data_IF_353215050319
#
_entry.id   IF_353215050319
#
_cell.length_a   1.000
_cell.length_b   1.000
_cell.length_c   1.000
_cell.angle_alpha   90.00
_cell.angle_beta   90.00
_cell.angle_gamma   90.00
#
_symmetry.space_group_name_H-M   'P 1'
#
loop_
_entity.id
_entity.type
_entity.pdbx_description
1 polymer ?
#
# COMPACT_ATOMS: atom_id res chain seq x y z
N UNK A 1 -34.82 -92.75 13.83
CA UNK A 1 -33.91 -91.47 13.54
C UNK A 1 -34.40 -90.02 14.49
N UNK A 2 -34.18 -89.90 15.34
CA UNK A 2 -33.93 -89.07 16.41
C UNK A 2 -32.69 -88.12 17.25
N UNK A 3 -31.65 -88.37 16.85
CA UNK A 3 -30.37 -87.81 17.67
C UNK A 3 -29.53 -86.95 16.63
N UNK A 4 -29.87 -86.13 15.28
CA UNK A 4 -28.96 -85.46 14.59
C UNK A 4 -29.52 -83.97 14.81
N UNK A 5 -30.69 -83.65 16.09
CA UNK A 5 -31.27 -82.15 15.95
C UNK A 5 -30.35 -81.17 16.99
N UNK A 6 -29.33 -82.05 17.93
CA UNK A 6 -29.19 -80.99 18.83
C UNK A 6 -27.57 -80.66 18.58
N UNK A 7 -27.17 -81.54 17.65
CA UNK A 7 -25.38 -80.90 17.06
C UNK A 7 -25.65 -79.77 16.20
N UNK A 8 -26.55 -79.80 15.38
CA UNK A 8 -26.75 -78.41 13.97
C UNK A 8 -26.80 -77.40 14.39
N UNK A 9 -27.51 -77.59 16.02
CA UNK A 9 -27.79 -75.97 16.61
C UNK A 9 -26.53 -76.03 17.45
N UNK A 10 -25.90 -76.46 17.80
CA UNK A 10 -24.91 -75.94 18.54
C UNK A 10 -23.65 -75.90 17.68
N UNK A 11 -23.60 -76.07 16.40
CA UNK A 11 -23.18 -76.32 15.58
C UNK A 11 -23.10 -74.68 14.57
N UNK A 12 -24.02 -74.29 14.43
CA UNK A 12 -24.96 -73.03 14.06
C UNK A 12 -24.30 -71.76 15.10
N UNK A 13 -24.60 -71.99 16.58
CA UNK A 13 -24.39 -71.02 17.36
C UNK A 13 -22.65 -70.64 17.52
N UNK A 14 -21.59 -72.11 16.96
CA UNK A 14 -20.58 -71.29 16.91
C UNK A 14 -20.18 -70.64 15.87
N UNK A 15 -20.54 -70.59 14.39
CA UNK A 15 -20.55 -70.33 13.35
C UNK A 15 -21.02 -68.35 13.35
N UNK A 16 -22.05 -68.34 14.25
CA UNK A 16 -22.43 -67.41 14.28
C UNK A 16 -22.03 -66.42 15.52
N UNK A 17 -21.51 -66.77 15.90
CA UNK A 17 -20.25 -66.39 17.26
C UNK A 17 -18.92 -65.89 16.24
N UNK A 18 -18.52 -66.33 15.77
CA UNK A 18 -16.91 -66.64 14.80
C UNK A 18 -17.37 -65.56 13.64
N UNK A 19 -18.41 -65.58 13.34
CA UNK A 19 -18.43 -64.49 12.74
C UNK A 19 -18.96 -62.81 13.35
N UNK A 20 -19.88 -62.97 14.47
CA UNK A 20 -19.68 -61.90 14.64
C UNK A 20 -17.81 -61.00 15.41
N UNK A 21 -17.27 -62.21 15.68
CA UNK A 21 -16.15 -61.75 16.19
C UNK A 21 -15.31 -61.69 14.75
N UNK A 22 -14.99 -61.93 13.76
CA UNK A 22 -13.99 -61.69 12.55
C UNK A 22 -14.56 -60.18 12.31
N UNK A 23 -15.97 -60.14 12.18
CA UNK A 23 -16.74 -58.95 11.58
C UNK A 23 -16.35 -57.46 12.78
N UNK A 24 -16.39 -57.52 13.73
CA UNK A 24 -15.93 -56.82 14.89
C UNK A 24 -14.27 -56.64 14.77
N UNK A 25 -13.41 -57.51 14.63
CA UNK A 25 -12.13 -57.59 14.02
C UNK A 25 -12.07 -56.65 12.79
N UNK A 26 -12.99 -57.08 11.90
CA UNK A 26 -12.75 -56.63 10.59
C UNK A 26 -13.19 -54.60 10.48
N UNK A 27 -14.42 -54.41 11.39
CA UNK A 27 -14.75 -53.20 11.81
C UNK A 27 -13.66 -52.63 12.17
N UNK A 28 -13.34 -52.86 13.87
CA UNK A 28 -12.56 -52.31 14.57
C UNK A 28 -11.08 -52.21 13.94
N UNK A 29 -10.46 -52.73 13.23
CA UNK A 29 -9.12 -52.61 12.04
C UNK A 29 -9.60 -51.66 11.78
N UNK A 30 -10.68 -51.34 10.25
CA UNK A 30 -10.47 -50.45 9.53
C UNK A 30 -10.83 -48.91 10.72
N UNK A 31 -11.88 -48.73 11.63
CA UNK A 31 -12.23 -47.72 12.01
C UNK A 31 -10.46 -47.69 12.77
N UNK A 32 -9.51 -48.46 13.24
CA UNK A 32 -8.29 -48.25 13.98
C UNK A 32 -7.15 -47.68 12.68
N UNK A 33 -7.16 -48.02 11.34
CA UNK A 33 -6.68 -47.79 10.41
C UNK A 33 -7.03 -46.33 10.11
N UNK A 34 -8.77 -45.63 9.99
CA UNK A 34 -8.70 -44.48 9.60
C UNK A 34 -8.47 -43.45 10.68
N UNK A 35 -7.98 -43.84 11.83
CA UNK A 35 -8.25 -43.07 12.95
C UNK A 35 -6.11 -42.68 13.07
N UNK A 36 -5.82 -44.08 12.89
CA UNK A 36 -4.26 -44.07 12.86
C UNK A 36 -3.86 -43.17 11.46
N UNK A 37 -4.10 -43.13 10.43
CA UNK A 37 -3.71 -42.49 9.49
C UNK A 37 -3.99 -40.82 9.10
N UNK A 38 -4.64 -41.01 10.20
CA UNK A 38 -5.60 -39.56 10.19
C UNK A 38 -4.35 -38.09 10.86
N UNK A 39 -3.88 -39.08 12.40
CA UNK A 39 -3.17 -38.86 13.36
C UNK A 39 -1.60 -38.32 12.69
N UNK A 40 -1.48 -39.62 11.91
CA UNK A 40 -0.03 -39.53 11.21
C UNK A 40 0.46 -38.66 9.95
N UNK A 41 -0.49 -38.30 9.59
CA UNK A 41 -0.40 -37.75 8.09
C UNK A 41 0.66 -36.52 8.52
N UNK A 42 0.65 -35.81 9.64
CA UNK A 42 1.45 -34.67 9.85
C UNK A 42 3.43 -35.00 9.98
N UNK A 43 3.41 -36.41 9.98
CA UNK A 43 4.89 -36.75 10.02
C UNK A 43 5.46 -37.62 8.83
N UNK A 44 4.90 -37.62 7.52
CA UNK A 44 5.31 -38.41 7.06
C UNK A 44 6.21 -37.34 5.74
N UNK A 45 7.62 -37.31 5.48
CA UNK A 45 8.18 -37.02 4.67
C UNK A 45 7.75 -36.96 3.16
N UNK A 46 8.03 -36.05 2.28
CA UNK A 46 7.35 -35.76 1.35
C UNK A 46 7.39 -36.64 0.39
N UNK A 47 8.92 -37.54 0.00
CA UNK A 47 9.83 -38.84 -0.58
C UNK A 47 8.39 -39.90 -0.49
N UNK A 48 7.67 -40.23 0.51
CA UNK A 48 7.11 -41.46 0.73
C UNK A 48 5.43 -41.59 0.15
N UNK A 49 5.12 -40.49 -0.74
CA UNK A 49 4.19 -39.90 -1.57
C UNK A 49 3.26 -40.88 -2.03
N UNK A 50 3.61 -41.67 -2.92
CA UNK A 50 3.11 -42.27 -4.34
C UNK A 50 2.54 -44.15 -3.81
N UNK A 51 2.53 -44.31 -2.46
CA UNK A 51 2.14 -45.65 -1.75
C UNK A 51 1.32 -45.59 -1.20
N UNK A 52 0.41 -44.56 -0.65
CA UNK A 52 -0.55 -44.12 0.48
C UNK A 52 -1.81 -43.30 -0.54
N UNK A 53 -3.33 -43.86 -0.54
CA UNK A 53 -4.14 -42.73 -0.49
C UNK A 53 -4.02 -41.34 0.09
N UNK A 54 -3.89 -40.22 -0.86
CA UNK A 54 -4.09 -38.78 -0.53
C UNK A 54 -4.81 -37.93 0.73
N UNK A 55 -4.29 -37.77 2.06
CA UNK A 55 -4.91 -37.31 3.14
C UNK A 55 -6.14 -36.05 3.02
N UNK A 56 -7.20 -36.51 2.73
CA UNK A 56 -8.30 -35.44 2.10
C UNK A 56 -8.45 -33.94 2.50
N UNK A 57 -8.20 -33.51 3.70
CA UNK A 57 -8.44 -32.40 4.22
C UNK A 57 -6.89 -31.48 5.14
N UNK A 58 -5.86 -32.09 4.20
CA UNK A 58 -4.89 -31.32 5.09
C UNK A 58 -4.11 -29.84 4.90
N UNK A 59 -4.79 -29.64 3.38
CA UNK A 59 -4.44 -28.37 2.87
C UNK A 59 -5.40 -27.84 2.57
N UNK A 60 -6.40 -27.13 3.06
CA UNK A 60 -6.85 -25.76 2.55
C UNK A 60 -5.65 -24.84 2.00
N UNK A 61 -5.45 -25.10 0.70
CA UNK A 61 -4.39 -23.78 -0.14
C UNK A 61 -4.78 -22.11 0.80
N UNK A 62 -4.09 -21.76 1.45
CA UNK A 62 -3.96 -20.42 1.48
C UNK A 62 -4.29 -19.83 0.65
N UNK A 63 -5.39 -18.77 -0.08
CA UNK A 63 -5.04 -18.57 -1.46
C UNK A 63 -4.12 -17.64 -1.75
N UNK A 64 -3.15 -17.97 -2.53
CA UNK A 64 -2.03 -17.45 -3.08
C UNK A 64 -2.46 -16.37 -3.95
N UNK A 65 -2.61 -14.91 -3.45
CA UNK A 65 -2.83 -14.05 -4.28
C UNK A 65 -1.90 -12.77 -5.06
N UNK A 66 -0.37 -13.35 -4.60
CA UNK A 66 0.99 -12.67 -5.12
C UNK A 66 0.79 -12.76 -6.81
N UNK A 67 -0.02 -13.87 -7.55
CA UNK A 67 -0.93 -13.60 -9.21
C UNK A 67 -1.46 -12.63 -9.26
N UNK A 68 -1.84 -12.32 -8.71
CA UNK A 68 -3.44 -11.19 -8.79
C UNK A 68 -2.98 -9.53 -8.60
N UNK A 69 -2.17 -9.93 -7.88
CA UNK A 69 -1.53 -9.01 -7.49
C UNK A 69 -0.52 -8.13 -8.81
N UNK A 70 0.53 -9.29 -8.62
CA UNK A 70 1.34 -8.97 -10.16
C UNK A 70 0.75 -8.70 -11.46
N UNK A 71 -0.38 -9.10 -11.96
CA UNK A 71 -1.88 -8.45 -12.71
C UNK A 71 -2.12 -7.74 -12.48
N UNK A 72 -2.67 -7.16 -11.00
CA UNK A 72 -3.73 -5.52 -10.86
C UNK A 72 -1.97 -4.43 -11.11
N UNK A 73 -1.13 -4.75 -10.64
CA UNK A 73 0.08 -4.15 -10.83
C UNK A 73 0.60 -4.08 -12.48
N UNK A 74 0.70 -4.91 -12.97
CA UNK A 74 0.76 -4.77 -14.75
C UNK A 74 -0.32 -4.11 -15.13
N UNK A 75 -1.58 -4.16 -14.77
CA UNK A 75 -2.63 -3.34 -15.99
C UNK A 75 -2.67 -1.73 -15.13
N UNK A 76 -2.33 -1.74 -14.05
CA UNK A 76 -2.06 -0.09 -13.34
C UNK A 76 -0.67 0.34 -14.28
N UNK A 77 0.31 -0.15 -14.46
CA UNK A 77 1.58 0.05 -15.17
C UNK A 77 0.88 0.58 -16.57
N UNK A 78 0.48 -0.37 -17.23
CA UNK A 78 -0.32 -0.05 -18.42
C UNK A 78 -1.23 1.17 -18.86
N UNK A 79 -1.72 1.21 -17.90
CA UNK A 79 -2.73 2.79 -17.97
C UNK A 79 -2.25 3.99 -17.33
N UNK A 80 -1.11 3.90 -16.82
CA UNK A 80 -0.31 5.07 -16.49
C UNK A 80 0.68 5.01 -17.82
N UNK A 81 1.10 4.26 -18.90
CA UNK A 81 2.31 4.39 -19.77
C UNK A 81 1.98 5.38 -21.04
N UNK A 82 0.62 5.40 -21.01
CA UNK A 82 0.44 6.35 -22.31
C UNK A 82 1.34 7.89 -21.99
N UNK A 83 1.51 8.38 -20.74
CA UNK A 83 1.99 9.17 -20.35
C UNK A 83 3.58 9.47 -20.25
N UNK A 84 3.95 8.33 -20.53
CA UNK A 84 5.83 8.02 -19.86
C UNK A 84 6.59 7.78 -20.76
N UNK A 85 5.70 7.59 -22.55
CA UNK A 85 6.99 7.18 -23.41
C UNK A 85 8.19 7.93 -24.11
N UNK A 86 8.61 8.95 -23.41
CA UNK A 86 9.69 9.58 -23.51
C UNK A 86 10.98 9.89 -22.84
N UNK A 87 10.84 8.95 -21.69
CA UNK A 87 12.03 8.67 -20.74
C UNK A 87 12.71 7.51 -20.77
N UNK A 88 13.91 7.53 -21.31
CA UNK A 88 14.68 7.13 -21.35
C UNK A 88 15.69 7.10 -19.87
N UNK A 89 16.12 5.88 -18.91
CA UNK A 89 16.81 5.84 -18.03
C UNK A 89 18.40 5.75 -18.11
N UNK A 90 18.28 7.83 -17.63
CA UNK A 90 19.64 7.88 -17.43
C UNK A 90 20.51 7.62 -16.06
N UNK A 91 20.86 6.72 -15.81
CA UNK A 91 22.01 6.20 -14.61
C UNK A 91 22.99 7.70 -13.58
N UNK A 92 22.51 7.53 -12.50
CA UNK A 92 23.40 8.32 -11.65
C UNK A 92 22.44 9.20 -10.89
N UNK A 93 21.30 8.82 -9.86
CA UNK A 93 21.68 9.00 -8.25
C UNK A 93 21.16 8.04 -7.81
N UNK A 94 21.83 7.44 -6.56
CA UNK A 94 21.23 6.47 -5.42
C UNK A 94 20.12 7.05 -4.53
N UNK A 95 18.79 7.57 -4.99
CA UNK A 95 17.97 7.48 -3.99
C UNK A 95 17.10 6.78 -5.17
N UNK A 96 16.09 5.30 -4.89
CA UNK A 96 15.61 4.76 -5.34
C UNK A 96 14.64 5.09 -5.97
N UNK A 97 13.94 3.98 -7.18
CA UNK A 97 12.85 4.58 -8.08
C UNK A 97 11.53 4.67 -6.62
N UNK A 98 11.74 4.17 -5.54
CA UNK A 98 10.29 4.32 -4.28
C UNK A 98 10.96 5.73 -3.84
N UNK A 99 11.64 6.40 -4.01
CA UNK A 99 11.71 7.71 -3.36
C UNK A 99 10.56 8.88 -3.95
N UNK A 100 10.94 8.36 -5.21
CA UNK A 100 9.78 9.05 -6.33
C UNK A 100 8.21 8.74 -6.20
N UNK A 101 7.89 10.18 -5.32
CA UNK A 101 6.25 9.73 -5.14
C UNK A 101 5.21 9.75 -6.22
N UNK A 102 5.08 8.51 -6.64
CA UNK A 102 4.49 7.90 -7.84
C UNK A 102 2.94 7.36 -7.06
N UNK A 103 2.15 7.70 -7.98
CA UNK A 103 0.53 7.40 -7.26
C UNK A 103 0.93 5.57 -7.34
N UNK A 104 1.75 5.01 -8.32
CA UNK A 104 1.93 3.63 -8.28
C UNK A 104 2.39 3.19 -7.27
N UNK A 105 3.66 3.85 -6.40
CA UNK A 105 3.91 3.20 -5.19
C UNK A 105 2.98 3.36 -3.97
N UNK A 106 1.94 4.04 -4.27
CA UNK A 106 0.74 3.99 -2.89
C UNK A 106 0.05 3.02 -3.62
N UNK A 107 -0.13 2.76 -4.93
CA UNK A 107 -1.29 1.61 -5.35
C UNK A 107 -0.48 0.66 -4.99
N UNK A 108 0.43 0.21 -4.95
CA UNK A 108 1.24 -1.26 -4.78
C UNK A 108 0.85 -1.38 -3.21
N UNK A 109 0.92 -0.32 -2.37
CA UNK A 109 0.89 -0.61 -1.11
C UNK A 109 -0.67 -1.04 -1.03
N UNK A 110 -1.48 0.03 -1.56
CA UNK A 110 -2.99 -0.66 -1.41
C UNK A 110 -3.17 -2.20 -1.61
N UNK A 111 -2.69 -2.86 -2.52
CA UNK A 111 -2.52 -4.14 -3.00
C UNK A 111 -2.14 -5.63 -2.24
N UNK A 112 -0.98 -5.02 -1.73
CA UNK A 112 -0.37 -5.57 -1.23
C UNK A 112 -1.31 -5.82 0.56
N UNK A 113 -1.61 -4.34 1.29
CA UNK A 113 -2.37 -4.31 2.60
C UNK A 113 -3.92 -4.92 2.02
N UNK A 114 -4.12 -4.83 1.14
CA UNK A 114 -5.97 -5.82 0.84
C UNK A 114 -5.49 -7.59 0.57
N UNK A 115 -4.15 -7.78 0.16
CA UNK A 115 -3.90 -8.90 0.68
C UNK A 115 -3.86 -9.69 1.88
N UNK A 116 -2.78 -8.62 2.52
CA UNK A 116 -2.62 -8.85 3.97
C UNK A 116 -4.46 -9.06 4.93
N UNK A 117 -5.23 -8.12 4.14
CA UNK A 117 -6.04 -7.94 4.97
C UNK A 117 -7.06 -9.59 4.60
N UNK A 118 -6.82 -10.26 3.73
CA UNK A 118 -7.44 -10.96 2.95
C UNK A 118 -7.27 -12.17 3.98
N UNK A 119 -5.48 -12.08 4.04
CA UNK A 119 -5.21 -13.41 4.78
C UNK A 119 -5.36 -13.37 6.08
N UNK A 120 -6.00 -11.76 6.62
CA UNK A 120 -6.00 -12.30 8.14
C UNK A 120 -7.47 -12.61 8.60
N UNK A 121 -8.30 -11.92 7.73
CA UNK A 121 -9.63 -12.60 7.70
C UNK A 121 -10.16 -14.21 7.82
N UNK A 122 -9.22 -15.18 7.20
CA UNK A 122 -8.74 -16.89 7.22
C UNK A 122 -7.87 -17.01 8.17
N UNK A 123 -7.18 -16.28 9.16
CA UNK A 123 -6.50 -16.81 10.19
C UNK A 123 -7.14 -17.06 10.99
N UNK A 124 -6.57 -17.72 11.90
CA UNK A 124 -6.29 -18.30 13.69
C UNK A 124 -6.30 -16.92 14.49
N UNK A 125 -6.17 -16.22 14.18
CA UNK A 125 -5.59 -14.63 14.77
C UNK A 125 -7.25 -14.38 16.20
N UNK A 126 -6.98 -13.91 17.15
CA UNK A 126 -8.20 -13.68 17.99
C UNK A 126 -8.66 -12.34 18.04
N UNK A 127 -8.09 -11.43 17.49
CA UNK A 127 -8.42 -10.45 16.60
C UNK A 127 -8.47 -10.09 15.52
N UNK A 128 -8.67 -11.46 14.91
CA UNK A 128 -9.18 -11.15 13.14
C UNK A 128 -9.97 -10.10 12.49
N UNK A 129 -11.03 -10.09 13.28
CA UNK A 129 -12.27 -9.35 12.57
C UNK A 129 -11.60 -8.08 13.01
N UNK A 130 -11.62 -7.25 13.96
CA UNK A 130 -11.01 -6.08 14.08
C UNK A 130 -9.26 -5.43 13.69
N UNK A 131 -8.58 -6.35 13.37
CA UNK A 131 -7.54 -6.11 12.38
C UNK A 131 -7.89 -6.28 11.09
N UNK A 132 -8.59 -6.80 10.76
CA UNK A 132 -9.38 -6.44 9.39
C UNK A 132 -10.69 -5.95 8.61
N UNK A 133 -10.86 -5.32 10.10
CA UNK A 133 -11.29 -4.13 9.41
C UNK A 133 -10.76 -2.58 10.10
N UNK A 134 -9.95 -2.69 10.51
CA UNK A 134 -8.69 -1.69 10.63
C UNK A 134 -8.00 -1.38 9.28
N UNK A 135 -7.90 -2.39 8.78
CA UNK A 135 -7.35 -2.97 7.63
C UNK A 135 -8.06 -2.43 6.01
N UNK A 136 -9.58 -1.98 6.96
CA UNK A 136 -10.17 -1.93 5.90
C UNK A 136 -10.35 -0.32 5.88
N UNK A 137 -10.28 0.28 6.88
CA UNK A 137 -10.58 1.66 7.00
C UNK A 137 -9.06 2.34 6.50
N UNK A 138 -7.71 1.53 6.80
CA UNK A 138 -6.36 2.07 6.68
C UNK A 138 -7.25 2.08 4.97
N UNK A 139 -7.41 1.28 4.39
CA UNK A 139 -7.49 1.17 2.37
C UNK A 139 -8.44 2.30 2.04
N UNK A 140 -9.22 2.34 2.94
CA UNK A 140 -9.94 3.80 2.12
C UNK A 140 -9.98 4.96 2.64
N UNK A 141 -9.12 5.41 3.59
CA UNK A 141 -8.56 6.59 3.83
C UNK A 141 -6.76 6.71 2.94
N UNK A 142 -6.29 5.51 2.47
CA UNK A 142 -4.95 5.55 1.28
C UNK A 142 -6.25 5.97 0.11
N UNK A 143 -7.04 5.66 -0.24
CA UNK A 143 -7.62 6.02 -1.58
C UNK A 143 -7.76 7.37 -1.35
N UNK A 144 -8.41 7.84 -0.48
CA UNK A 144 -8.74 9.33 -0.19
C UNK A 144 -7.35 10.05 -0.55
N UNK A 145 -6.25 9.91 0.64
CA UNK A 145 -5.30 10.36 0.32
C UNK A 145 -4.46 10.32 -1.08
N UNK A 146 -4.91 9.21 -2.03
CA UNK A 146 -4.50 9.15 -3.12
C UNK A 146 -5.13 9.95 -4.39
N UNK A 147 -6.40 10.17 -3.94
CA UNK A 147 -7.09 11.11 -4.83
C UNK A 147 -6.39 12.82 -4.96
N UNK A 148 -6.33 12.86 -3.18
CA UNK A 148 -6.10 14.45 -2.59
C UNK A 148 -4.29 15.08 -3.45
N UNK A 149 -3.94 13.76 -3.32
CA UNK A 149 -2.50 13.63 -3.75
C UNK A 149 -2.77 13.92 -5.19
N UNK A 150 -3.12 13.25 -6.37
CA UNK A 150 -3.03 13.33 -7.68
C UNK A 150 -3.74 14.92 -7.96
N UNK A 151 -5.39 15.14 -7.19
CA UNK A 151 -5.34 16.62 -6.92
C UNK A 151 -4.50 17.72 -6.93
N UNK A 152 -3.77 17.79 -5.69
CA UNK A 152 -2.63 18.52 -5.86
C UNK A 152 -1.51 18.48 -6.49
N UNK A 153 -1.22 17.49 -7.49
CA UNK A 153 -0.12 17.15 -7.96
C UNK A 153 -0.70 17.97 -9.54
N UNK A 154 -1.95 17.66 -10.17
CA UNK A 154 -2.75 18.61 -10.93
C UNK A 154 -2.74 20.04 -10.85
N UNK A 155 -3.25 20.18 -9.53
CA UNK A 155 -2.94 21.66 -9.46
C UNK A 155 -1.52 21.93 -9.59
N UNK A 156 -1.01 21.72 -8.78
CA UNK A 156 0.62 22.58 -8.62
C UNK A 156 0.97 22.38 -10.09
N UNK A 157 0.97 21.59 -11.15
CA UNK A 157 1.33 21.65 -12.16
C UNK A 157 0.40 22.94 -12.95
N UNK A 158 -0.78 23.03 -12.75
CA UNK A 158 -1.39 24.28 -13.29
C UNK A 158 -1.03 25.38 -13.04
N UNK A 159 -0.70 25.81 -11.70
CA UNK A 159 -0.34 26.91 -11.23
C UNK A 159 0.98 27.71 -11.73
N UNK A 160 1.94 26.47 -11.40
CA UNK A 160 3.42 26.76 -12.20
C UNK A 160 3.11 26.90 -13.32
N UNK A 161 2.53 26.34 -14.34
CA UNK A 161 2.28 26.70 -15.87
C UNK A 161 1.79 27.83 -16.03
N UNK A 162 1.01 28.08 -14.91
CA UNK A 162 -0.05 29.71 -14.85
C UNK A 162 0.60 30.49 -15.09
N UNK A 163 1.73 30.91 -13.50
CA UNK A 163 2.66 31.43 -13.43
C UNK A 163 3.52 31.89 -14.82
N UNK A 164 4.71 30.66 -14.62
CA UNK A 164 5.45 31.04 -15.74
C UNK A 164 5.06 31.82 -17.19
N UNK A 165 3.23 31.05 -17.58
CA UNK A 165 3.00 32.04 -18.47
C UNK A 165 3.08 33.91 -18.28
N UNK A 166 2.42 33.55 -17.29
CA UNK A 166 2.21 35.51 -16.32
C UNK A 166 3.45 35.84 -16.84
N UNK A 167 4.73 35.53 -15.92
CA UNK A 167 6.01 36.26 -15.85
C UNK A 167 6.38 36.44 -17.29
N UNK A 168 6.15 35.26 -18.27
CA UNK A 168 6.85 35.71 -19.34
C UNK A 168 6.13 36.65 -20.52
N UNK A 169 4.72 36.54 -20.05
CA UNK A 169 3.62 38.03 -20.68
C UNK A 169 3.96 39.36 -20.01
N UNK A 170 4.63 39.16 -18.69
CA UNK A 170 4.92 40.44 -17.88
C UNK A 170 6.45 40.85 -18.33
N UNK A 171 7.33 40.14 -19.10
CA UNK A 171 8.53 40.64 -19.32
C UNK A 171 8.41 40.93 -20.70
N UNK A 172 7.76 39.92 -21.41
CA UNK A 172 7.31 40.51 -23.12
C UNK A 172 6.82 42.30 -22.84
N UNK A 173 5.59 42.36 -21.75
CA UNK A 173 5.27 43.84 -21.97
C UNK A 173 6.06 44.79 -21.47
N UNK A 174 7.18 44.34 -20.53
CA UNK A 174 8.42 45.02 -19.88
C UNK A 174 9.22 45.75 -21.55
N UNK A 175 9.76 44.72 -22.06
CA UNK A 175 10.34 44.50 -23.35
C UNK A 175 9.61 45.65 -24.17
N UNK A 176 8.62 45.79 -24.73
CA UNK A 176 7.26 46.41 -25.09
C UNK A 176 7.58 47.80 -24.87
N UNK A 177 7.65 48.04 -23.19
CA UNK A 177 7.47 49.96 -22.69
C UNK A 177 8.98 50.11 -22.87
N UNK A 178 10.26 49.16 -22.55
CA UNK A 178 11.76 49.71 -23.23
C UNK A 178 12.01 50.20 -24.51
N UNK A 179 11.12 49.26 -25.75
CA UNK A 179 10.76 49.96 -27.09
C UNK A 179 10.46 50.63 -27.41
N UNK A 180 9.32 51.54 -26.24
CA UNK A 180 8.34 52.44 -26.65
C UNK A 180 7.02 52.52 -27.24
N UNK A 181 6.82 50.94 -27.41
CA UNK A 181 5.53 50.23 -27.92
C UNK A 181 4.64 50.46 -27.14
N UNK A 182 5.02 50.48 -25.85
CA UNK A 182 3.68 50.73 -24.78
C UNK A 182 3.88 51.79 -23.69
N UNK A 183 3.00 52.04 -23.02
CA UNK A 183 2.74 53.03 -22.22
C UNK A 183 3.22 52.19 -20.67
N UNK A 184 4.21 52.99 -19.90
CA UNK A 184 3.97 52.55 -18.20
C UNK A 184 3.02 51.97 -17.46
N UNK A 185 1.77 53.16 -17.55
CA UNK A 185 0.88 52.41 -17.24
C UNK A 185 -0.49 51.00 -17.22
N UNK A 186 0.47 50.91 -18.98
CA UNK A 186 -0.82 49.41 -20.00
C UNK A 186 0.35 48.13 -18.87
N UNK A 187 1.40 48.62 -18.30
CA UNK A 187 2.46 47.49 -17.88
C UNK A 187 1.91 46.98 -15.99
N UNK A 188 2.00 48.16 -15.92
CA UNK A 188 1.53 48.44 -14.32
C UNK A 188 -0.23 47.62 -14.59
N UNK A 189 -0.75 47.69 -15.13
CA UNK A 189 -2.16 46.99 -15.24
C UNK A 189 -1.84 45.83 -15.32
N UNK A 190 -1.22 45.50 -16.09
CA UNK A 190 -0.76 43.39 -16.67
C UNK A 190 -0.42 43.00 -15.46
N UNK A 191 0.98 43.64 -14.68
CA UNK A 191 1.96 43.10 -13.91
C UNK A 191 0.43 43.27 -12.32
N UNK A 192 -0.65 43.64 -11.87
CA UNK A 192 -1.26 44.13 -11.07
C UNK A 192 -2.22 42.68 -11.36
N UNK A 193 -2.31 42.47 -12.25
CA UNK A 193 -3.75 41.57 -12.93
C UNK A 193 -2.83 40.04 -12.74
N UNK A 194 -1.87 40.22 -13.38
CA UNK A 194 -1.21 38.95 -12.88
C UNK A 194 -0.79 38.42 -11.73
N UNK A 195 -0.48 39.71 -10.76
CA UNK A 195 -0.31 39.09 -9.73
C UNK A 195 -1.52 39.12 -8.57
N UNK A 196 -2.49 39.56 -8.93
CA UNK A 196 -4.21 38.97 -8.11
C UNK A 196 -4.34 37.61 -8.54
N UNK A 197 -4.18 37.12 -10.24
CA UNK A 197 -4.30 36.08 -10.18
C UNK A 197 -2.98 34.73 -9.73
N UNK A 198 -2.21 35.33 -9.85
CA UNK A 198 -0.97 34.46 -8.95
C UNK A 198 -1.31 34.29 -7.47
N UNK A 199 -1.84 35.21 -6.63
CA UNK A 199 -2.21 35.17 -5.35
C UNK A 199 -3.42 34.04 -5.64
N UNK A 200 -4.68 34.32 -6.26
CA UNK A 200 -5.71 33.59 -6.34
C UNK A 200 -5.10 32.02 -6.28
N UNK A 201 -4.50 31.33 -7.30
CA UNK A 201 -4.51 30.07 -7.65
C UNK A 201 -2.68 29.66 -6.59
N UNK A 202 -1.86 29.90 -6.00
CA UNK A 202 -1.24 29.86 -4.59
C UNK A 202 -1.81 29.79 -3.02
N UNK A 203 -2.95 30.55 -3.36
CA UNK A 203 -3.75 30.26 -2.20
C UNK A 203 -4.75 28.70 -2.26
N UNK A 204 -5.19 28.68 -3.12
CA UNK A 204 -5.99 27.68 -3.37
C UNK A 204 -5.15 26.83 -3.61
N UNK A 205 -3.82 26.98 -4.01
CA UNK A 205 -2.63 25.43 -3.92
C UNK A 205 -2.55 25.01 -2.56
N UNK A 206 -2.12 25.86 -1.74
CA UNK A 206 -1.98 25.70 -0.29
C UNK A 206 -3.05 25.30 0.22
N UNK A 207 -4.08 25.47 0.05
CA UNK A 207 -5.35 24.58 0.79
C UNK A 207 -5.80 23.24 0.50
N UNK A 208 -4.75 23.07 -0.82
CA UNK A 208 -5.05 21.95 -1.54
C UNK A 208 -4.08 20.73 -0.89
N UNK A 209 -2.89 21.50 -0.39
CA UNK A 209 -2.10 20.39 -0.13
C UNK A 209 -2.42 20.27 1.66
N UNK A 210 -2.79 21.66 2.54
CA UNK A 210 -2.90 21.20 3.56
C UNK A 210 -4.73 19.87 3.73
N UNK A 211 -5.15 20.01 2.71
CA UNK A 211 -6.43 18.70 2.64
C UNK A 211 -5.28 17.53 2.71
N UNK A 212 -4.38 17.20 1.93
CA UNK A 212 -3.39 15.80 1.38
C UNK A 212 -2.78 15.82 2.69
N UNK A 213 -2.35 17.16 3.25
CA UNK A 213 -1.72 16.58 4.74
C UNK A 213 -2.39 15.87 5.92
N UNK A 214 -3.62 16.65 6.12
CA UNK A 214 -4.24 16.47 6.96
C UNK A 214 -5.19 14.81 6.61
N UNK A 215 -5.35 14.14 5.40
CA UNK A 215 -5.48 13.04 4.81
C UNK A 215 -4.16 12.06 4.63
N UNK A 216 -3.04 12.51 4.58
CA UNK A 216 -1.94 11.83 5.50
C UNK A 216 -1.67 11.53 6.99
N UNK A 217 -2.09 12.24 7.54
CA UNK A 217 -1.76 12.47 9.17
C UNK A 217 -2.95 11.69 9.74
N UNK A 218 -4.06 11.17 8.97
CA UNK A 218 -4.74 10.19 9.36
C UNK A 218 -4.01 8.87 9.20
N UNK A 219 -3.89 8.38 7.78
CA UNK A 219 -3.19 7.31 7.78
C UNK A 219 -1.96 6.90 8.55
N UNK A 220 -1.66 7.80 8.77
CA UNK A 220 -0.65 7.91 9.77
C UNK A 220 -0.66 7.14 11.20
N UNK A 221 -1.86 7.79 11.70
CA UNK A 221 -3.21 7.33 13.31
C UNK A 221 -3.32 6.37 12.77
N UNK A 222 -3.96 5.67 11.61
CA UNK A 222 -4.29 4.45 11.29
C UNK A 222 -3.54 3.36 10.96
N UNK A 223 -2.15 3.47 10.51
CA UNK A 223 -0.94 2.44 11.04
C UNK A 223 -0.52 2.29 12.04
N UNK A 224 -0.59 3.22 13.01
CA UNK A 224 -0.42 3.36 14.92
C UNK A 224 -1.46 2.22 15.51
N UNK A 225 -2.82 3.08 15.32
CA UNK A 225 -3.59 2.25 15.83
C UNK A 225 -3.63 0.57 15.37
N UNK A 226 -3.47 0.11 14.19
CA UNK A 226 -2.74 -1.08 13.25
C UNK A 226 -1.77 -2.10 14.46
N UNK A 227 -1.13 -0.92 14.52
CA UNK A 227 0.12 -1.38 15.26
C UNK A 227 0.23 -1.78 16.87
N UNK A 228 -1.29 -1.46 17.87
CA UNK A 228 -1.36 -1.16 18.66
C UNK A 228 -1.82 -2.93 18.60
N UNK A 229 -2.76 -2.50 17.70
CA UNK A 229 -4.07 -4.01 17.48
C UNK A 229 -2.57 -5.43 17.58
N UNK A 230 -1.96 -4.82 16.54
CA UNK A 230 -1.02 -6.34 16.10
C UNK A 230 -0.16 -6.55 17.15
N UNK A 231 0.35 -6.07 18.32
CA UNK A 231 1.03 -5.83 19.30
C UNK A 231 -0.06 -6.71 20.45
N UNK A 232 -1.19 -5.95 20.53
CA UNK A 232 -1.72 -7.05 21.42
C UNK A 232 -2.21 -8.55 21.03
N UNK A 233 -2.22 -8.50 19.70
CA UNK A 233 -2.32 -10.07 19.11
C UNK A 233 -1.33 -10.83 19.33
N UNK A 234 0.08 -10.48 18.88
CA UNK A 234 1.06 -10.88 19.10
C UNK A 234 1.41 -11.52 20.86
N UNK A 235 0.95 -10.81 21.62
CA UNK A 235 0.67 -11.41 23.10
C UNK A 235 -0.19 -12.10 23.39
N UNK A 236 -1.45 -12.18 22.82
CA UNK A 236 -1.96 -13.15 23.13
C UNK A 236 -1.36 -14.83 22.39
N UNK A 237 -1.19 -14.44 21.29
CA UNK A 237 -0.57 -15.96 20.80
C UNK A 237 0.58 -15.92 21.43
N UNK A 238 1.44 -15.62 21.67
CA UNK A 238 2.83 -16.02 22.60
C UNK A 238 2.27 -16.58 23.81
N UNK A 239 0.91 -16.32 24.16
CA UNK A 239 0.85 -16.95 25.84
C UNK A 239 -0.28 -18.51 25.41
N UNK A 240 -0.69 -18.18 24.12
CA UNK A 240 -1.26 -19.39 23.40
C UNK A 240 -0.02 -21.09 22.91
N UNK A 241 1.39 -20.27 22.99
CA UNK A 241 2.13 -21.11 22.60
C UNK A 241 2.27 -22.37 23.97
N UNK A 242 2.25 -23.47 23.44
CA UNK A 242 2.29 -24.37 24.76
C UNK A 242 3.27 -24.86 24.93
N UNK A 243 3.60 -25.01 26.44
CA UNK A 243 4.98 -25.14 26.96
C UNK A 243 4.84 -26.70 26.70
N UNK A 244 5.77 -27.14 26.60
CA UNK A 244 6.85 -28.36 26.20
C UNK A 244 5.63 -29.75 26.94
N UNK A 245 5.35 -29.27 27.93
CA UNK A 245 4.86 -30.34 28.77
C UNK A 245 3.41 -30.56 28.71
N UNK A 246 2.74 -29.48 28.13
CA UNK A 246 1.53 -29.13 28.03
C UNK A 246 0.93 -30.00 26.37
N UNK A 247 1.83 -29.97 25.76
CA UNK A 247 1.82 -30.81 24.41
C UNK A 247 2.40 -32.03 24.62
N UNK A 248 2.86 -33.29 25.16
CA UNK A 248 3.09 -34.30 25.66
C UNK A 248 1.66 -34.65 26.34
N UNK A 249 0.95 -33.84 26.82
CA UNK A 249 -0.27 -34.11 27.60
C UNK A 249 -1.14 -33.98 26.58
N UNK A 250 -1.30 -33.13 25.71
CA UNK A 250 -2.24 -32.64 24.26
C UNK A 250 -2.17 -34.04 23.73
N UNK A 251 -0.73 -34.98 23.05
CA UNK A 251 -0.63 -35.57 22.48
C UNK A 251 -1.40 -36.72 22.73
N UNK A 252 -1.13 -37.04 24.35
CA UNK A 252 -1.43 -37.93 25.51
C UNK A 252 -2.98 -38.22 25.32
N UNK A 253 -3.67 -36.83 25.16
CA UNK A 253 -5.16 -36.87 24.74
C UNK A 253 -5.59 -36.77 23.51
N UNK A 254 -4.80 -37.36 22.66
CA UNK A 254 -5.01 -37.44 20.91
C UNK A 254 -5.94 -35.82 21.07
N UNK A 255 -5.27 -34.21 21.13
CA UNK A 255 -5.44 -33.44 20.94
C UNK A 255 -4.53 -32.68 19.43
N UNK A 256 -4.88 -32.13 18.77
CA UNK A 256 -3.79 -31.78 17.59
C UNK A 256 -3.09 -31.09 18.47
N UNK A 257 -1.73 -30.51 17.88
CA UNK A 257 -0.85 -29.79 18.34
C UNK A 257 -1.00 -28.54 17.59
N UNK A 258 -1.28 -27.40 18.51
CA UNK A 258 -1.58 -25.97 18.20
C UNK A 258 -0.57 -25.26 17.49
N UNK A 259 0.77 -25.93 17.70
CA UNK A 259 2.10 -25.17 17.22
C UNK A 259 2.34 -24.52 16.17
N UNK A 260 1.68 -25.66 14.68
CA UNK A 260 2.23 -24.87 13.11
C UNK A 260 0.87 -24.12 12.84
N UNK A 261 0.06 -23.58 13.62
CA UNK A 261 -1.08 -22.57 13.77
C UNK A 261 -0.45 -21.36 14.51
N UNK A 262 -0.11 -21.39 15.74
CA UNK A 262 1.15 -20.48 16.23
C UNK A 262 2.18 -20.00 15.53
N UNK A 263 2.39 -20.77 14.92
CA UNK A 263 3.41 -20.45 13.77
C UNK A 263 3.70 -19.55 12.89
N UNK A 264 1.85 -19.98 12.12
CA UNK A 264 1.71 -19.59 10.96
C UNK A 264 0.88 -17.96 11.09
N UNK A 265 0.36 -17.60 11.62
CA UNK A 265 0.11 -16.68 12.86
C UNK A 265 1.24 -16.00 12.59
N UNK A 266 2.15 -15.90 13.37
CA UNK A 266 3.60 -15.56 13.74
C UNK A 266 4.08 -15.02 12.40
N UNK A 267 3.96 -15.64 11.78
CA UNK A 267 4.71 -15.58 10.39
C UNK A 267 3.74 -14.39 9.75
N UNK A 268 2.56 -14.38 9.70
CA UNK A 268 1.83 -13.29 9.03
C UNK A 268 2.01 -11.99 10.19
N UNK A 269 1.76 -11.99 11.11
CA UNK A 269 1.96 -10.74 12.25
C UNK A 269 3.72 -10.06 11.64
N UNK A 270 4.27 -11.15 11.38
CA UNK A 270 5.76 -10.52 10.87
C UNK A 270 5.76 -9.88 9.27
N UNK A 271 5.09 -10.45 8.60
CA UNK A 271 4.90 -10.30 7.57
C UNK A 271 4.46 -8.60 7.20
N UNK A 272 3.03 -8.45 7.95
CA UNK A 272 1.94 -7.63 8.27
C UNK A 272 3.53 -6.17 8.77
N UNK A 273 4.33 -6.37 9.90
CA UNK A 273 4.94 -5.82 10.75
C UNK A 273 5.98 -4.96 9.82
N UNK A 274 6.58 -5.69 8.69
CA UNK A 274 7.30 -5.20 7.69
C UNK A 274 6.88 -4.32 6.37
N UNK A 275 5.15 -4.68 6.19
CA UNK A 275 5.02 -3.78 4.99
C UNK A 275 4.80 -2.37 5.42
N UNK A 276 3.96 -2.61 6.96
CA UNK A 276 3.88 -1.38 7.96
C UNK A 276 5.06 -0.53 8.18
N UNK A 277 6.34 -1.24 8.30
CA UNK A 277 7.47 -0.05 8.66
C UNK A 277 7.22 0.31 7.61
N UNK A 278 7.60 -0.10 6.11
CA UNK A 278 7.87 0.33 4.77
C UNK A 278 6.82 1.38 4.65
N UNK A 279 5.44 1.15 4.69
CA UNK A 279 4.29 2.42 4.73
C UNK A 279 4.79 3.67 4.97
N UNK A 280 5.06 3.03 6.72
CA UNK A 280 5.08 3.83 8.24
C UNK A 280 6.53 5.32 7.22
N UNK A 281 7.24 4.79 7.08
CA UNK A 281 8.75 5.26 6.34
C UNK A 281 8.30 6.33 4.75
N UNK A 282 7.41 5.71 4.08
CA UNK A 282 7.34 6.75 3.13
C UNK A 282 5.97 7.25 3.27
N UNK A 283 5.27 7.18 3.95
CA UNK A 283 4.48 8.29 4.64
C UNK A 283 4.77 9.42 5.43
N UNK A 284 6.01 9.35 6.50
CA UNK A 284 6.89 10.23 6.67
C UNK A 284 7.57 11.05 5.88
N UNK A 285 8.24 10.74 4.62
CA UNK A 285 9.22 11.08 3.95
C UNK A 285 8.07 12.33 2.99
N UNK A 286 6.58 11.28 2.45
CA UNK A 286 5.79 12.67 2.24
C UNK A 286 5.00 12.95 3.05
N UNK A 287 5.48 13.19 4.16
CA UNK A 287 4.77 14.54 5.22
C UNK A 287 6.27 15.83 4.91
N UNK A 288 6.96 15.26 5.68
CA UNK A 288 8.68 16.30 4.89
C UNK A 288 8.35 16.82 3.79
N UNK A 289 7.97 16.30 3.00
CA UNK A 289 7.95 16.63 1.73
C UNK A 289 6.95 17.78 1.57
N UNK A 290 5.68 17.77 1.59
CA UNK A 290 4.38 18.46 1.76
C UNK A 290 4.70 19.52 2.47
N UNK A 291 5.63 19.98 3.34
CA UNK A 291 5.84 20.82 4.38
C UNK A 291 6.50 21.87 4.39
N UNK A 292 7.35 21.21 3.40
CA UNK A 292 8.61 21.94 2.29
C UNK A 292 7.98 22.82 1.62
N UNK A 293 6.98 22.06 0.37
CA UNK A 293 6.32 22.62 -0.47
C UNK A 293 5.37 23.65 -0.13
N UNK A 294 4.25 23.63 1.14
CA UNK A 294 4.05 24.64 1.87
C UNK A 294 4.94 25.69 2.32
N UNK A 295 5.96 25.17 2.88
CA UNK A 295 6.55 27.35 3.16
C UNK A 295 7.24 27.77 1.90
N UNK A 296 7.56 26.83 0.86
CA UNK A 296 8.25 27.60 -0.51
C UNK A 296 7.04 28.41 -1.15
N UNK A 297 5.83 27.60 -1.21
CA UNK A 297 4.06 28.70 -1.57
C UNK A 297 4.09 29.64 -0.52
N UNK A 298 4.38 29.72 0.67
CA UNK A 298 4.26 30.91 1.34
C UNK A 298 5.23 32.03 1.57
N UNK A 299 6.02 31.42 1.00
CA UNK A 299 7.08 32.31 0.78
C UNK A 299 7.02 33.19 -0.71
N UNK A 300 6.52 32.00 -2.13
CA UNK A 300 5.96 32.68 -3.27
C UNK A 300 4.54 33.55 -2.66
N UNK A 301 3.75 33.76 -1.86
CA UNK A 301 2.76 34.29 -1.60
C UNK A 301 2.91 35.60 -0.96
N UNK A 302 3.79 35.60 0.16
CA UNK A 302 4.40 37.06 0.51
C UNK A 302 5.25 37.33 -0.74
N UNK A 303 6.35 37.53 -1.07
CA UNK A 303 6.52 37.82 -2.46
C UNK A 303 5.52 38.20 -3.44
N UNK A 304 4.64 37.59 -3.79
CA UNK A 304 3.59 38.12 -5.02
C UNK A 304 3.10 39.19 -4.27
N UNK A 305 2.35 39.67 -3.03
CA UNK A 305 1.70 40.48 -2.33
C UNK A 305 2.11 41.48 -2.03
N UNK A 306 3.67 41.73 -2.04
CA UNK A 306 4.14 42.87 -1.78
C UNK A 306 4.27 43.93 -2.49
N UNK A 307 3.97 44.83 -2.13
CA UNK A 307 3.45 46.14 -2.72
C UNK A 307 4.95 46.95 -3.46
N UNK A 308 4.56 47.05 -4.67
CA UNK A 308 5.80 47.88 -4.86
C UNK A 308 5.72 49.02 -4.89
N UNK A 309 6.40 49.68 -3.78
CA UNK A 309 6.23 50.99 -3.60
C UNK A 309 7.47 51.93 -4.90
N UNK A 310 6.68 52.34 -5.89
CA UNK A 310 8.09 52.71 -6.90
C UNK A 310 8.14 51.89 -8.06
N UNK A 311 7.96 51.62 -9.34
CA UNK A 311 7.97 50.79 -10.39
C UNK A 311 8.69 51.77 -11.27
N UNK A 312 9.85 51.36 -10.81
CA UNK A 312 11.15 51.91 -12.15
C UNK A 312 10.74 50.24 -12.83
N UNK A 313 11.36 50.49 -14.04
CA UNK A 313 11.84 49.41 -14.94
C UNK A 313 12.40 48.14 -14.40
N UNK A 314 13.69 48.85 -13.88
CA UNK A 314 14.75 48.04 -12.67
C UNK A 314 13.75 47.32 -11.78
N UNK A 315 13.39 47.90 -11.13
CA UNK A 315 12.77 47.15 -9.93
C UNK A 315 11.50 46.21 -10.15
N UNK A 316 10.74 46.45 -11.36
CA UNK A 316 9.93 45.47 -11.63
C UNK A 316 10.61 44.35 -11.74
N UNK A 317 11.65 44.46 -12.92
CA UNK A 317 12.36 42.99 -13.26
C UNK A 317 12.95 42.43 -12.26
N UNK A 318 14.06 42.89 -11.34
CA UNK A 318 14.32 42.42 -10.13
C UNK A 318 13.14 41.15 -9.61
N UNK A 319 11.89 42.44 -9.03
CA UNK A 319 10.87 41.29 -8.49
C UNK A 319 10.24 40.14 -9.41
N UNK A 320 10.47 40.20 -10.66
CA UNK A 320 10.05 39.00 -11.49
C UNK A 320 10.92 38.25 -11.38
N UNK A 321 12.23 38.01 -11.81
CA UNK A 321 13.44 37.72 -11.49
C UNK A 321 13.26 36.60 -9.81
N UNK A 322 13.29 37.58 -9.00
CA UNK A 322 12.76 36.90 -7.45
C UNK A 322 11.59 36.00 -7.22
N UNK A 323 10.11 36.47 -8.09
CA UNK A 323 9.34 35.47 -8.78
C UNK A 323 9.86 34.01 -9.36
N UNK A 324 10.67 34.46 -10.42
CA UNK A 324 11.40 33.15 -11.31
C UNK A 324 11.66 32.24 -10.31
N UNK A 325 12.77 32.48 -9.53
CA UNK A 325 13.60 31.73 -8.55
C UNK A 325 12.76 31.22 -7.41
N UNK A 326 11.70 31.45 -7.00
CA UNK A 326 10.84 30.73 -6.35
C UNK A 326 10.33 30.05 -6.79
N UNK A 327 9.64 30.22 -7.98
CA UNK A 327 9.26 29.21 -9.08
C UNK A 327 10.18 27.77 -9.34
N UNK A 328 11.31 28.23 -9.74
CA UNK A 328 12.34 27.46 -10.25
C UNK A 328 12.62 26.27 -8.34
N UNK A 329 12.42 27.38 -7.44
CA UNK A 329 12.85 26.23 -6.37
C UNK A 329 11.16 25.10 -5.92
N UNK A 330 10.10 25.81 -6.17
CA UNK A 330 9.12 24.96 -6.85
C UNK A 330 8.73 23.59 -7.84
N UNK A 331 9.81 24.21 -8.67
CA UNK A 331 10.12 23.20 -9.87
C UNK A 331 10.80 21.72 -9.26
N UNK A 332 12.20 22.41 -8.16
CA UNK A 332 13.36 21.90 -7.82
C UNK A 332 12.85 20.82 -6.92
N UNK A 333 11.89 21.46 -5.96
CA UNK A 333 11.31 20.58 -5.08
C UNK A 333 10.51 19.25 -5.54
N UNK A 334 11.14 18.68 -6.16
CA UNK A 334 10.89 17.48 -7.01
C UNK A 334 9.58 17.07 -6.72
N UNK A 335 8.40 17.63 -7.22
CA UNK A 335 7.07 16.77 -7.83
C UNK A 335 7.95 15.71 -8.42
N UNK A 336 7.73 14.53 -8.70
CA UNK A 336 8.00 14.00 -9.61
C UNK A 336 7.49 13.25 -10.35
N UNK A 337 7.40 14.33 -11.71
CA UNK A 337 6.86 13.78 -13.12
C UNK A 337 7.61 14.66 -14.00
N UNK A 338 8.72 14.77 -14.30
CA UNK A 338 9.76 15.94 -15.46
C UNK A 338 9.02 16.39 -16.24
N UNK A 339 8.94 17.86 -16.39
CA UNK A 339 8.66 18.28 -17.57
C UNK A 339 9.99 18.67 -17.93
N UNK A 340 9.99 18.40 -19.43
CA UNK A 340 11.21 19.09 -20.37
C UNK A 340 11.86 20.23 -20.38
N UNK A 341 12.68 20.87 -19.98
CA UNK A 341 12.99 22.26 -20.34
C UNK A 341 12.50 22.44 -21.61
N UNK A 342 11.95 23.32 -21.96
CA UNK A 342 11.40 24.00 -23.46
C UNK A 342 12.59 24.33 -23.67
N UNK A 343 13.34 23.74 -25.20
CA UNK A 343 14.43 24.01 -25.95
C UNK A 343 14.11 25.31 -26.01
N UNK A 344 15.34 26.62 -26.83
CA UNK A 344 15.52 27.65 -26.73
C UNK A 344 15.32 27.45 -28.24
N UNK A 345 14.41 28.44 -28.91
CA UNK A 345 13.83 28.68 -30.14
C UNK A 345 15.43 29.22 -30.50
N UNK A 346 15.70 28.60 -31.57
CA UNK A 346 17.57 28.87 -32.23
C UNK A 346 16.44 29.59 -33.30
N UNK A 347 17.43 30.94 -33.43
CA UNK A 347 16.90 31.90 -34.82
C UNK A 347 16.58 31.48 -36.20
N UNK A 348 16.28 31.88 -36.91
CA UNK A 348 16.38 32.24 -38.43
C UNK A 348 17.72 31.98 -38.53
N UNK A 349 18.21 31.21 -39.45
CA UNK A 349 19.14 31.76 -40.72
C UNK A 349 19.35 30.48 -41.48
#
# INVERSE_FOLDING_TARGET
MTLMKPIMIGALGFFLALWMILSALHYGSRFLYATLLDTTCPFIPTAMLPLIPPCAKWNDPMPNFSQLVNVQEKLVLSVLQPQQQHMTWSHSSMMDADTALTPLSLKRVELATRDLQMMIRYSSLALKDVLADKLGDYLAHSRNFGRDLQTMNAQTRGVLDNLITYNTMTLRCLSDVQDGKRSKQGLHSVYEHAMEMIEKETNRLILTIEKAQSSLSVLEADLSALHEITLQESSYQKKEQPHALADLINLAKGRELQRPLVRKNMELLMAYDNERVQASRQLLLLLDQMEIIQMDLEELRTQVVSPILMPEAITLEMHIETINKAVDRLRQGKWSFSSSPAEPLDTLD
#
